data_IF_427939955161
#
_entry.id   IF_427939955161
#
_cell.length_a   1.000
_cell.length_b   1.000
_cell.length_c   1.000
_cell.angle_alpha   90.00
_cell.angle_beta   90.00
_cell.angle_gamma   90.00
#
_symmetry.space_group_name_H-M   'P 1'
#
loop_
_entity.id
_entity.type
_entity.pdbx_description
1 polymer ?
#
# COMPACT_ATOMS: atom_id res chain seq x y z
N UNK A 1 -16.33 2.53 9.06
CA UNK A 1 -15.37 3.32 9.52
C UNK A 1 -14.39 2.67 8.49
N UNK A 2 -14.08 1.36 9.54
CA UNK A 2 -12.39 0.45 8.66
C UNK A 2 -12.58 0.43 7.27
N UNK A 3 -14.23 -0.09 6.74
CA UNK A 3 -13.55 -0.44 5.30
C UNK A 3 -14.59 1.05 4.61
N UNK A 4 -14.43 2.31 4.78
CA UNK A 4 -14.47 2.86 4.20
C UNK A 4 -13.96 3.02 2.62
N UNK A 5 -14.35 3.46 1.92
CA UNK A 5 -13.74 3.58 0.53
C UNK A 5 -12.57 4.30 0.34
N UNK A 6 -12.30 5.69 0.95
CA UNK A 6 -11.42 6.60 1.10
C UNK A 6 -10.02 6.00 1.87
N UNK A 7 -10.32 4.89 2.63
CA UNK A 7 -9.68 4.60 4.00
C UNK A 7 -9.07 3.09 2.73
N UNK A 8 -9.93 2.63 2.04
CA UNK A 8 -9.37 1.65 1.40
C UNK A 8 -8.43 2.52 0.24
N UNK A 9 -8.07 3.42 -0.58
CA UNK A 9 -8.17 3.91 -1.43
C UNK A 9 -6.72 4.07 -1.02
N UNK A 10 -6.10 4.46 0.24
CA UNK A 10 -5.03 4.77 0.87
C UNK A 10 -4.25 3.86 1.42
N UNK A 11 -4.79 2.49 1.93
CA UNK A 11 -4.39 1.44 2.29
C UNK A 11 -3.50 0.77 0.52
N UNK A 12 -4.62 0.95 -0.24
CA UNK A 12 -3.98 0.41 -1.43
C UNK A 12 -2.71 1.33 -1.93
N UNK A 13 -2.54 2.58 -1.63
CA UNK A 13 -1.72 3.24 -2.47
C UNK A 13 -0.72 2.88 -1.27
N UNK A 14 -0.53 3.21 -0.13
CA UNK A 14 0.39 2.76 0.89
C UNK A 14 1.28 1.64 0.55
N UNK A 15 0.56 0.55 -0.07
CA UNK A 15 1.03 -0.91 -0.19
C UNK A 15 1.88 -0.96 -1.40
N UNK A 16 1.29 -0.14 -2.52
CA UNK A 16 2.30 -0.03 -3.87
C UNK A 16 3.42 1.27 -3.08
N UNK A 17 3.27 1.96 -2.62
CA UNK A 17 4.35 2.49 -2.65
C UNK A 17 5.34 1.76 -1.33
N UNK A 18 5.01 0.98 -0.40
CA UNK A 18 6.02 0.02 0.20
C UNK A 18 6.34 -1.26 -0.88
N UNK A 19 5.57 -1.35 -1.92
CA UNK A 19 6.00 -3.05 -2.85
C UNK A 19 7.75 -1.97 -3.70
N UNK A 20 7.40 -0.91 -4.31
CA UNK A 20 7.68 -0.12 -4.75
C UNK A 20 9.32 0.39 -3.75
N UNK A 21 9.47 0.43 -2.56
CA UNK A 21 10.31 0.83 -1.94
C UNK A 21 10.93 -0.57 -1.51
N UNK A 22 10.49 -1.41 -1.30
CA UNK A 22 10.91 -2.46 -0.71
C UNK A 22 12.38 -3.28 -1.25
N UNK A 23 12.64 -2.99 -2.20
CA UNK A 23 14.17 -3.22 -3.02
C UNK A 23 15.12 -2.41 -2.01
N UNK A 24 14.76 -1.56 -1.94
CA UNK A 24 15.86 -0.04 -1.68
C UNK A 24 15.82 -0.59 0.27
N UNK A 25 14.72 -0.15 0.76
CA UNK A 25 14.52 -0.35 1.97
C UNK A 25 14.88 -1.64 3.20
N UNK A 26 14.16 -3.26 1.94
CA UNK A 26 14.33 -4.21 3.26
C UNK A 26 13.22 -4.59 3.27
N UNK A 27 11.84 -4.21 3.16
CA UNK A 27 10.62 -4.31 4.16
C UNK A 27 10.33 -5.31 4.35
N UNK A 28 9.72 -6.42 3.09
CA UNK A 28 9.80 -7.74 3.06
C UNK A 28 10.12 -8.24 4.05
N UNK A 29 12.08 -8.12 3.96
CA UNK A 29 12.49 -9.78 4.67
C UNK A 29 13.06 -9.12 6.28
N UNK A 30 12.37 -7.51 6.45
CA UNK A 30 12.62 -7.20 7.96
C UNK A 30 11.88 -8.22 8.96
N UNK A 31 10.80 -9.18 8.06
CA UNK A 31 10.24 -9.91 8.84
C UNK A 31 10.96 -11.10 9.13
N UNK A 32 12.07 -11.38 8.56
CA UNK A 32 12.82 -12.59 8.99
C UNK A 32 13.55 -12.71 10.29
N UNK A 33 13.80 -11.20 10.98
CA UNK A 33 14.78 -10.96 11.97
C UNK A 33 13.77 -10.14 13.03
N UNK A 34 13.88 -10.86 14.56
CA UNK A 34 12.53 -10.01 15.19
C UNK A 34 13.81 -8.54 15.69
N UNK A 35 14.70 -8.64 15.50
CA UNK A 35 16.09 -7.05 15.49
C UNK A 35 15.94 -6.00 14.83
N UNK A 36 15.05 -6.34 13.72
CA UNK A 36 14.90 -5.40 12.33
C UNK A 36 13.42 -5.25 12.42
N UNK A 37 12.28 -6.07 12.87
CA UNK A 37 11.06 -5.88 12.55
C UNK A 37 10.77 -4.95 13.90
N UNK A 38 11.25 -4.75 15.11
CA UNK A 38 11.25 -3.94 15.68
C UNK A 38 11.19 -2.54 15.50
N UNK A 39 11.96 -2.10 14.39
CA UNK A 39 12.08 -0.79 14.17
C UNK A 39 11.24 -0.30 12.88
N UNK A 40 10.44 -1.54 12.28
CA UNK A 40 9.34 -1.46 11.36
C UNK A 40 8.43 -0.50 11.81
N UNK A 41 8.38 0.52 11.86
CA UNK A 41 6.95 1.40 12.24
C UNK A 41 6.77 2.28 11.26
N UNK A 42 5.36 3.62 11.46
CA UNK A 42 4.66 3.47 10.36
C UNK A 42 5.08 5.15 9.92
N UNK A 43 6.72 5.36 10.88
CA UNK A 43 7.65 6.01 10.47
C UNK A 43 8.39 5.75 9.03
N UNK A 44 8.49 3.98 8.54
CA UNK A 44 8.33 4.27 6.97
C UNK A 44 8.31 4.87 6.03
N UNK A 45 6.85 5.63 6.12
CA UNK A 45 6.35 6.33 5.49
C UNK A 45 6.95 7.56 5.08
N UNK A 46 7.21 7.95 6.10
CA UNK A 46 8.33 9.48 6.29
C UNK A 46 10.09 9.46 5.74
N UNK A 47 10.24 8.09 5.96
CA UNK A 47 11.72 7.62 5.50
C UNK A 47 11.33 7.63 4.26
N UNK A 48 10.29 7.14 3.49
CA UNK A 48 10.34 7.15 1.88
C UNK A 48 10.30 8.75 1.58
N UNK A 49 9.48 9.01 2.24
CA UNK A 49 9.02 10.67 1.90
C UNK A 49 10.06 12.01 1.94
N UNK A 50 11.19 11.37 2.71
CA UNK A 50 12.33 12.37 2.81
C UNK A 50 13.61 12.03 2.77
N UNK A 51 13.62 10.62 1.85
CA UNK A 51 14.97 10.18 1.17
C UNK A 51 15.22 10.97 0.05
N UNK A 52 16.60 11.04 -0.54
CA UNK A 52 16.65 11.79 -1.61
C UNK A 52 17.25 10.48 -2.22
N UNK A 53 17.22 9.29 -1.98
CA UNK A 53 17.53 8.25 -3.33
C UNK A 53 16.60 8.06 -4.66
N UNK A 54 17.34 8.48 -5.77
CA UNK A 54 16.85 7.78 -6.97
C UNK A 54 15.72 6.76 -6.96
N UNK A 55 15.80 5.64 -6.06
CA UNK A 55 15.35 4.43 -6.58
C UNK A 55 13.96 4.42 -5.61
N UNK A 56 13.83 5.57 -5.03
CA UNK A 56 12.67 5.49 -4.21
C UNK A 56 11.77 6.42 -4.72
N UNK A 57 12.03 7.41 -6.71
CA UNK A 57 11.56 7.97 -6.53
C UNK A 57 9.70 7.76 -7.07
N UNK A 58 9.45 6.65 -7.44
CA UNK A 58 8.31 6.08 -7.84
C UNK A 58 7.67 5.95 -6.58
N UNK A 59 8.23 5.30 -5.14
CA UNK A 59 7.32 5.20 -4.00
C UNK A 59 6.97 6.50 -3.60
N UNK A 60 7.80 7.89 -3.13
CA UNK A 60 7.24 9.22 -3.44
C UNK A 60 6.38 9.76 -3.82
N UNK A 61 6.42 9.49 -5.09
CA UNK A 61 5.10 10.09 -6.18
C UNK A 61 4.09 9.45 -5.72
N UNK A 62 3.70 8.54 -5.19
CA UNK A 62 2.36 7.82 -4.60
C UNK A 62 2.25 8.03 -3.15
N UNK A 63 2.95 8.49 -2.17
CA UNK A 63 3.29 9.17 -1.04
C UNK A 63 2.91 10.52 -0.92
N UNK A 64 3.24 11.54 -1.81
CA UNK A 64 2.78 12.75 -2.22
C UNK A 64 1.53 13.07 -2.75
N UNK A 65 1.26 12.19 -3.51
CA UNK A 65 -0.49 11.89 -3.51
C UNK A 65 -1.25 11.70 -2.57
N UNK A 66 -0.90 10.92 -1.71
CA UNK A 66 -1.75 10.77 -0.78
C UNK A 66 -1.51 12.10 -0.06
N UNK A 67 -0.41 12.68 0.16
CA UNK A 67 -0.62 14.36 1.05
C UNK A 67 -1.29 15.09 0.26
N UNK A 68 -1.32 15.05 -1.13
CA UNK A 68 -2.22 16.26 -2.08
C UNK A 68 -4.06 15.63 -2.31
N UNK A 69 -4.22 14.45 -1.64
CA UNK A 69 -5.23 14.24 -1.16
C UNK A 69 -5.77 13.31 -2.73
N UNK A 70 -4.95 13.82 -3.26
CA UNK A 70 -4.80 12.82 -5.58
C UNK A 70 -4.79 11.17 -4.69
N UNK A 71 -6.22 10.71 -4.57
CA UNK A 71 -6.33 9.55 -4.27
C UNK A 71 -6.46 8.32 -5.45
N UNK A 72 -6.43 7.27 -5.30
CA UNK A 72 -7.00 6.22 -6.14
C UNK A 72 -8.59 6.67 -6.26
N UNK A 73 -9.25 6.34 -7.63
CA UNK A 73 -10.48 6.44 -7.80
C UNK A 73 -11.35 5.13 -7.25
N UNK A 74 -12.40 5.13 -6.92
CA UNK A 74 -13.51 3.99 -6.86
C UNK A 74 -14.03 4.11 -7.67
N UNK A 75 -14.16 2.68 -8.22
CA UNK A 75 -15.00 2.39 -9.78
C UNK A 75 -16.50 1.96 -9.39
N UNK A 76 -16.24 0.97 -8.66
CA UNK A 76 -17.22 0.21 -8.47
C UNK A 76 -17.34 -0.51 -7.38
N UNK A 77 -18.22 -1.45 -6.57
CA UNK A 77 -18.75 -2.14 -5.86
C UNK A 77 -19.97 -2.86 -5.95
N UNK A 78 -19.73 -4.26 -5.85
CA UNK A 78 -21.29 -5.12 -6.12
C UNK A 78 -21.02 -5.75 -4.94
N UNK A 79 -22.10 -6.46 -4.26
CA UNK A 79 -22.63 -7.45 -3.05
C UNK A 79 -23.22 -8.58 -3.41
N UNK A 80 -22.13 -9.40 -3.81
CA UNK A 80 -22.42 -10.96 -4.05
C UNK A 80 -22.76 -11.54 -2.55
N UNK A 81 -24.46 -12.32 -2.78
CA UNK A 81 -24.68 -13.36 -2.34
C UNK A 81 -23.82 -14.32 -1.71
N UNK A 82 -23.13 -15.07 -1.16
CA UNK A 82 -22.36 -15.51 -0.60
C UNK A 82 -22.59 -17.32 -1.29
N UNK A 83 -24.14 -17.45 -1.85
CA UNK A 83 -24.22 -18.64 -2.29
C UNK A 83 -23.89 -18.73 -3.87
N UNK A 84 -24.04 -17.55 -4.16
CA UNK A 84 -23.39 -17.09 -5.61
C UNK A 84 -22.32 -16.90 -5.92
N UNK A 85 -20.92 -16.75 -4.93
CA UNK A 85 -19.52 -16.94 -4.96
C UNK A 85 -19.24 -17.98 -5.84
N UNK A 86 -19.13 -19.33 -5.85
CA UNK A 86 -19.06 -20.41 -7.43
C UNK A 86 -19.22 -19.72 -8.23
N UNK A 87 -20.26 -19.16 -8.84
CA UNK A 87 -20.90 -18.68 -10.08
C UNK A 87 -19.85 -17.31 -10.65
N UNK A 88 -18.88 -16.78 -10.06
CA UNK A 88 -17.70 -15.40 -10.24
C UNK A 88 -16.60 -16.88 -11.39
N UNK A 89 -16.44 -16.22 -12.43
CA UNK A 89 -15.35 -16.86 -13.47
C UNK A 89 -14.28 -16.53 -12.64
N UNK A 90 -13.26 -17.41 -11.98
CA UNK A 90 -12.03 -17.10 -11.83
C UNK A 90 -11.18 -16.52 -12.80
N UNK A 91 -10.64 -15.34 -12.67
CA UNK A 91 -9.48 -14.99 -13.46
C UNK A 91 -8.54 -16.20 -13.74
N UNK A 92 -7.89 -16.29 -15.09
CA UNK A 92 -7.03 -16.88 -15.55
C UNK A 92 -5.52 -16.33 -14.62
#
# INVERSE_FOLDING_TARGET
IYNHRKGKAVEYMICDALLLADKELGISSSTESPERFQYMTDHIVKTIECSTSAALGPARAIIRRIRTRHLYEFVDEYLVPADLMNHIPKRP
#
